data_IF_751432523129
#
_entry.id   IF_751432523129
#
_cell.length_a   1.000
_cell.length_b   1.000
_cell.length_c   1.000
_cell.angle_alpha   90.00
_cell.angle_beta   90.00
_cell.angle_gamma   90.00
#
_symmetry.space_group_name_H-M   'P 1'
#
loop_
_entity.id
_entity.type
_entity.pdbx_description
1 polymer ?
#
# COMPACT_ATOMS: atom_id res chain seq x y z
N UNK A 1 -94.88 89.95 13.35
CA UNK A 1 -96.69 89.65 13.04
C UNK A 1 -96.70 88.70 11.46
N UNK A 2 -96.82 87.44 11.94
CA UNK A 2 -97.80 86.63 10.57
C UNK A 2 -96.31 86.20 9.77
N UNK A 3 -96.13 84.63 9.82
CA UNK A 3 -96.87 83.58 9.31
C UNK A 3 -96.68 83.25 7.96
N UNK A 4 -95.85 82.50 7.20
CA UNK A 4 -95.53 82.02 6.37
C UNK A 4 -95.90 80.39 6.44
N UNK A 5 -96.87 79.78 5.38
CA UNK A 5 -97.57 78.45 5.44
C UNK A 5 -96.49 77.54 4.97
N UNK A 6 -96.08 76.56 4.98
CA UNK A 6 -95.71 75.02 4.83
C UNK A 6 -96.53 74.52 3.54
N UNK A 7 -95.99 74.16 2.51
CA UNK A 7 -96.20 73.42 1.20
C UNK A 7 -95.34 72.02 1.58
N UNK A 8 -96.14 70.58 1.17
CA UNK A 8 -95.13 69.62 1.37
C UNK A 8 -94.60 69.50 0.38
N UNK A 9 -93.57 69.26 0.31
CA UNK A 9 -92.89 68.45 -1.06
C UNK A 9 -92.34 66.64 -0.58
N UNK A 10 -93.18 66.11 -1.52
CA UNK A 10 -93.19 64.55 -1.93
C UNK A 10 -92.12 64.57 -1.91
N UNK A 11 -91.37 63.40 -0.79
CA UNK A 11 -90.24 62.66 -0.84
C UNK A 11 -90.41 61.40 -2.09
N UNK A 12 -90.44 61.33 -2.86
CA UNK A 12 -90.06 59.98 -3.72
C UNK A 12 -89.19 58.98 -3.21
N UNK A 13 -89.38 57.98 -2.88
CA UNK A 13 -88.47 57.05 -2.53
C UNK A 13 -88.10 56.30 -3.11
N UNK A 14 -86.90 56.88 -3.76
CA UNK A 14 -85.89 55.72 -4.53
C UNK A 14 -85.05 54.46 -3.45
N UNK A 15 -85.81 53.52 -3.96
CA UNK A 15 -85.49 52.40 -3.04
C UNK A 15 -84.09 52.12 -4.19
N UNK A 16 -82.38 51.89 -3.61
CA UNK A 16 -81.65 51.10 -3.86
C UNK A 16 -82.04 49.99 -3.82
N UNK A 17 -81.38 49.07 -5.09
CA UNK A 17 -81.36 48.00 -5.35
C UNK A 17 -80.09 47.63 -4.95
N UNK A 18 -79.72 46.96 -3.80
CA UNK A 18 -78.04 45.99 -3.96
C UNK A 18 -77.57 45.11 -5.18
N UNK A 19 -76.67 45.14 -5.89
CA UNK A 19 -76.19 44.25 -6.33
C UNK A 19 -75.84 43.17 -5.51
N UNK A 20 -76.45 41.92 -5.59
CA UNK A 20 -75.54 40.98 -5.34
C UNK A 20 -74.16 40.72 -5.69
N UNK A 21 -73.15 39.93 -4.77
CA UNK A 21 -72.10 39.88 -5.16
C UNK A 21 -71.70 38.44 -6.21
N UNK A 22 -70.82 38.51 -6.86
CA UNK A 22 -71.00 36.88 -8.08
C UNK A 22 -70.25 35.74 -7.14
N UNK A 23 -70.86 34.62 -7.33
CA UNK A 23 -70.29 33.84 -6.77
C UNK A 23 -69.00 33.34 -7.36
N UNK A 24 -68.15 33.10 -6.44
CA UNK A 24 -66.52 32.69 -6.37
C UNK A 24 -66.76 30.98 -6.90
N UNK A 25 -65.38 30.98 -8.10
CA UNK A 25 -65.34 29.61 -8.82
C UNK A 25 -64.29 29.07 -8.56
N UNK A 26 -64.90 27.63 -7.63
CA UNK A 26 -63.61 26.63 -6.94
C UNK A 26 -62.37 26.69 -7.65
N UNK A 27 -61.22 27.05 -6.76
CA UNK A 27 -59.84 27.20 -7.33
C UNK A 27 -59.17 25.41 -7.92
N UNK A 28 -58.71 25.64 -8.67
CA UNK A 28 -57.89 23.78 -8.65
C UNK A 28 -56.82 24.07 -8.47
N UNK A 29 -56.74 24.63 -7.45
CA UNK A 29 -55.20 25.15 -6.91
C UNK A 29 -54.64 23.81 -5.97
N UNK A 30 -55.77 23.59 -5.45
CA UNK A 30 -55.44 22.26 -4.30
C UNK A 30 -54.85 21.26 -5.07
N UNK A 31 -55.13 20.85 -6.45
CA UNK A 31 -54.74 19.29 -7.07
C UNK A 31 -53.40 20.05 -7.92
N UNK A 32 -53.39 21.28 -8.27
CA UNK A 32 -51.95 21.60 -8.90
C UNK A 32 -50.54 21.31 -7.93
N UNK A 33 -51.36 21.67 -6.82
CA UNK A 33 -50.48 21.80 -5.35
C UNK A 33 -49.98 20.31 -5.51
N UNK A 34 -51.30 19.51 -5.19
CA UNK A 34 -51.38 18.17 -5.00
C UNK A 34 -50.56 17.35 -6.21
N UNK A 35 -50.05 17.93 -7.27
CA UNK A 35 -50.01 17.02 -8.85
C UNK A 35 -48.18 17.58 -8.52
N UNK A 36 -47.99 19.31 -8.57
CA UNK A 36 -46.67 19.28 -8.01
C UNK A 36 -45.46 18.23 -7.04
N UNK A 37 -46.47 18.22 -5.85
CA UNK A 37 -45.99 17.65 -4.62
C UNK A 37 -45.58 16.47 -4.73
N UNK A 38 -46.61 15.68 -5.78
CA UNK A 38 -46.24 14.17 -5.80
C UNK A 38 -45.17 13.88 -6.95
N UNK A 39 -45.32 14.49 -8.00
CA UNK A 39 -43.87 14.92 -8.87
C UNK A 39 -42.37 15.07 -8.34
N UNK A 40 -42.55 16.23 -7.21
CA UNK A 40 -41.61 16.62 -6.70
C UNK A 40 -41.06 15.31 -5.54
N UNK A 41 -42.19 15.02 -4.95
CA UNK A 41 -41.65 13.39 -4.17
C UNK A 41 -41.51 12.12 -5.08
N UNK A 42 -41.97 12.01 -6.25
CA UNK A 42 -41.68 11.29 -7.14
C UNK A 42 -40.27 11.35 -7.58
N UNK A 43 -39.58 12.74 -7.87
CA UNK A 43 -38.69 12.94 -8.38
C UNK A 43 -37.41 12.85 -7.32
N UNK A 44 -37.87 13.10 -6.33
CA UNK A 44 -36.76 13.61 -4.93
C UNK A 44 -36.51 11.69 -4.83
N UNK A 45 -37.70 10.61 -5.12
CA UNK A 45 -37.31 9.17 -4.31
C UNK A 45 -36.75 8.83 -5.66
N UNK A 46 -37.04 8.92 -6.80
CA UNK A 46 -35.86 8.67 -8.08
C UNK A 46 -34.33 8.66 -8.16
N UNK A 47 -34.41 9.97 -7.80
CA UNK A 47 -33.09 10.54 -7.49
C UNK A 47 -32.58 10.25 -6.63
N UNK A 48 -33.08 9.49 -5.37
CA UNK A 48 -32.49 8.89 -4.03
C UNK A 48 -32.28 7.49 -3.91
N UNK A 49 -33.19 6.98 -5.05
CA UNK A 49 -33.10 5.38 -5.26
C UNK A 49 -32.37 5.20 -5.94
N UNK A 50 -30.94 4.83 -5.38
CA UNK A 50 -30.19 4.03 -5.33
C UNK A 50 -29.83 3.39 -7.04
N UNK A 51 -28.74 4.46 -7.27
CA UNK A 51 -28.03 3.53 -8.25
C UNK A 51 -27.69 2.19 -7.99
N UNK A 52 -27.75 1.55 -9.25
CA UNK A 52 -27.14 -0.02 -9.17
C UNK A 52 -26.39 -0.51 -8.09
N UNK A 53 -26.01 -1.06 -7.43
CA UNK A 53 -24.89 -1.15 -6.01
C UNK A 53 -24.21 -2.33 -7.00
N UNK A 54 -23.01 -1.91 -6.86
CA UNK A 54 -22.46 -2.96 -8.22
C UNK A 54 -21.54 -4.32 -7.30
N UNK A 55 -22.69 -5.36 -8.13
CA UNK A 55 -22.60 -6.43 -7.18
C UNK A 55 -21.41 -7.16 -7.16
N UNK A 56 -20.12 -7.12 -8.54
CA UNK A 56 -19.26 -7.86 -8.97
C UNK A 56 -18.00 -6.68 -9.40
N UNK A 57 -16.96 -7.20 -8.96
CA UNK A 57 -15.43 -6.85 -9.67
C UNK A 57 -15.38 -6.86 -11.09
N UNK A 58 -14.63 -6.14 -11.77
CA UNK A 58 -13.88 -5.76 -12.90
C UNK A 58 -12.85 -6.71 -13.17
N UNK A 59 -12.13 -6.87 -11.61
CA UNK A 59 -11.36 -7.68 -11.96
C UNK A 59 -11.57 -9.32 -11.68
N UNK A 60 -10.35 -10.06 -12.32
CA UNK A 60 -11.06 -11.64 -12.31
C UNK A 60 -10.16 -12.22 -11.77
N UNK A 61 -10.60 -13.33 -10.16
CA UNK A 61 -9.87 -13.99 -9.88
C UNK A 61 -8.84 -14.98 -10.43
N UNK A 62 -8.94 -15.47 -11.42
CA UNK A 62 -8.40 -16.52 -11.96
C UNK A 62 -7.81 -16.00 -13.16
N UNK A 63 -8.23 -15.29 -13.77
CA UNK A 63 -7.26 -14.77 -15.23
C UNK A 63 -7.10 -13.37 -15.01
N UNK A 64 -5.60 -12.87 -16.09
CA UNK A 64 -5.14 -12.11 -15.82
C UNK A 64 -5.62 -10.63 -16.93
N UNK A 65 -6.60 -9.66 -16.98
CA UNK A 65 -6.93 -8.92 -17.90
C UNK A 65 -6.23 -7.48 -17.79
N UNK A 66 -6.25 -6.75 -18.72
CA UNK A 66 -5.21 -5.52 -18.83
C UNK A 66 -6.02 -4.69 -18.74
N UNK A 67 -5.46 -3.97 -18.00
CA UNK A 67 -6.03 -2.51 -17.68
C UNK A 67 -5.12 -1.51 -18.07
N UNK A 68 -6.01 -0.15 -18.51
CA UNK A 68 -5.37 0.90 -19.31
C UNK A 68 -4.42 1.49 -18.27
N UNK A 69 -2.97 2.39 -18.54
CA UNK A 69 -2.88 3.35 -17.29
C UNK A 69 -3.33 4.37 -18.01
N UNK A 70 -4.34 5.22 -17.29
CA UNK A 70 -4.74 6.03 -16.97
C UNK A 70 -3.62 7.50 -16.85
N UNK A 71 -3.11 7.79 -15.97
CA UNK A 71 -2.06 8.92 -15.31
C UNK A 71 -1.19 8.13 -14.57
N UNK A 72 -0.12 9.01 -14.71
CA UNK A 72 1.15 8.66 -13.75
C UNK A 72 1.29 10.12 -12.53
N UNK A 73 1.77 10.11 -11.57
CA UNK A 73 1.52 10.96 -10.65
C UNK A 73 2.93 10.72 -9.55
N UNK A 74 3.94 11.59 -9.99
CA UNK A 74 5.22 11.41 -9.24
C UNK A 74 4.92 11.52 -7.70
N UNK A 75 5.52 10.73 -7.28
CA UNK A 75 5.52 10.99 -5.30
C UNK A 75 6.69 11.64 -4.56
N UNK A 76 7.36 10.74 -4.86
CA UNK A 76 8.91 11.31 -4.34
C UNK A 76 9.74 10.75 -4.95
N UNK A 77 11.61 10.59 -4.77
CA UNK A 77 12.19 10.58 -5.96
C UNK A 77 12.54 9.28 -6.29
N UNK A 78 11.66 8.35 -5.74
CA UNK A 78 11.79 7.09 -6.54
C UNK A 78 10.47 6.12 -6.10
N UNK A 79 9.29 7.36 -6.71
CA UNK A 79 7.80 6.38 -6.26
C UNK A 79 7.03 7.68 -6.76
N UNK A 80 5.68 6.45 -7.26
CA UNK A 80 4.77 7.17 -8.43
C UNK A 80 3.91 6.34 -8.00
N UNK A 81 2.27 7.29 -8.37
CA UNK A 81 0.99 6.87 -8.47
C UNK A 81 0.80 6.52 -9.71
N UNK A 82 0.54 5.16 -9.66
CA UNK A 82 0.12 4.42 -11.37
C UNK A 82 -1.51 4.50 -11.22
N UNK A 83 -1.95 5.55 -12.13
CA UNK A 83 -4.06 5.29 -11.81
C UNK A 83 -4.28 4.30 -13.35
N UNK A 84 -4.88 3.32 -12.95
CA UNK A 84 -5.78 2.06 -14.09
C UNK A 84 -7.03 2.91 -14.09
N UNK A 85 -7.29 2.53 -15.46
CA UNK A 85 -8.83 3.18 -15.53
C UNK A 85 -9.44 1.47 -15.44
N UNK A 86 -10.85 2.03 -14.29
CA UNK A 86 -11.57 0.20 -14.70
C UNK A 86 -13.24 0.68 -15.56
N UNK A 87 -13.57 -0.23 -16.50
CA UNK A 87 -14.21 -0.09 -17.35
C UNK A 87 -15.86 0.52 -16.52
N UNK A 88 -16.32 1.44 -17.63
CA UNK A 88 -18.37 1.27 -17.11
C UNK A 88 -17.81 1.92 -15.90
N UNK A 89 -17.02 3.05 -15.18
CA UNK A 89 -16.92 3.32 -13.92
C UNK A 89 -17.39 2.46 -13.00
N UNK A 90 -17.02 1.40 -13.22
CA UNK A 90 -17.22 0.62 -12.04
C UNK A 90 -16.22 0.56 -10.70
N UNK A 91 -16.18 -0.04 -9.75
CA UNK A 91 -15.21 0.14 -8.30
C UNK A 91 -14.70 -1.21 -8.42
N UNK A 92 -13.45 -1.58 -7.60
CA UNK A 92 -12.35 -2.53 -7.82
C UNK A 92 -12.96 -3.91 -6.89
N UNK A 93 -13.84 -3.09 -5.79
CA UNK A 93 -14.36 -4.18 -4.58
C UNK A 93 -13.75 -5.46 -4.24
N UNK A 94 -12.26 -4.94 -4.07
CA UNK A 94 -11.66 -5.30 -3.19
C UNK A 94 -11.56 -5.70 -1.69
N UNK A 95 -11.66 -6.87 -1.38
CA UNK A 95 -11.76 -7.59 -0.37
C UNK A 95 -10.59 -6.83 0.76
N UNK A 96 -11.06 -6.52 2.04
CA UNK A 96 -9.81 -6.15 3.12
C UNK A 96 -8.52 -7.35 3.12
N UNK A 97 -7.65 -6.66 3.38
CA UNK A 97 -6.01 -7.56 3.35
C UNK A 97 -6.12 -8.66 2.04
N UNK A 98 -6.17 -7.96 0.75
CA UNK A 98 -6.32 -8.03 -0.09
C UNK A 98 -5.72 -7.62 -1.01
N UNK A 99 -4.81 -8.81 -2.40
CA UNK A 99 -3.96 -7.78 -3.09
C UNK A 99 -4.36 -8.28 -5.10
N UNK A 100 -3.55 -7.62 -5.83
CA UNK A 100 -3.90 -7.84 -7.05
C UNK A 100 -2.50 -8.50 -7.67
N UNK A 101 -2.65 -9.36 -8.28
CA UNK A 101 -1.42 -9.72 -9.07
C UNK A 101 -1.26 -8.99 -10.31
N UNK A 102 -0.03 -8.70 -10.66
CA UNK A 102 0.27 -7.87 -11.92
C UNK A 102 1.35 -8.44 -12.69
N UNK A 103 1.37 -8.42 -13.81
CA UNK A 103 2.71 -8.77 -14.74
C UNK A 103 2.29 -8.03 -16.06
N UNK A 104 3.79 -7.83 -17.08
CA UNK A 104 3.34 -6.69 -18.23
C UNK A 104 2.12 -7.41 -19.67
N UNK A 105 1.33 -7.05 -19.52
CA UNK A 105 0.87 -6.99 -20.96
C UNK A 105 1.30 -7.77 -22.00
N UNK A 106 2.28 -7.41 -22.86
CA UNK A 106 3.59 -7.95 -23.08
C UNK A 106 3.91 -9.09 -22.63
N UNK A 107 3.98 -10.42 -23.12
CA UNK A 107 4.58 -11.98 -22.59
C UNK A 107 5.94 -11.85 -22.58
N UNK A 108 6.55 -10.71 -23.65
CA UNK A 108 7.92 -10.58 -23.99
C UNK A 108 8.72 -9.35 -23.29
N UNK A 109 7.80 -8.43 -23.01
CA UNK A 109 8.50 -7.55 -21.89
C UNK A 109 9.26 -7.83 -21.01
N UNK A 110 8.69 -8.58 -20.45
CA UNK A 110 9.26 -8.85 -18.96
C UNK A 110 9.36 -10.27 -18.48
N UNK A 111 10.11 -11.15 -18.78
CA UNK A 111 10.78 -12.66 -18.35
C UNK A 111 11.78 -12.99 -17.60
N UNK A 112 11.46 -13.68 -16.67
CA UNK A 112 12.65 -14.10 -15.68
C UNK A 112 13.84 -14.57 -16.20
N UNK A 113 14.80 -15.07 -15.58
CA UNK A 113 16.03 -15.82 -16.04
C UNK A 113 15.56 -16.60 -16.90
N UNK A 114 14.60 -17.56 -16.40
CA UNK A 114 13.88 -19.01 -16.65
C UNK A 114 13.02 -18.51 -18.11
N UNK A 115 13.02 -17.45 -18.23
CA UNK A 115 11.64 -17.07 -19.43
C UNK A 115 10.51 -17.38 -19.38
N UNK A 116 9.87 -17.04 -18.27
CA UNK A 116 8.81 -17.15 -17.38
C UNK A 116 8.26 -15.70 -17.31
N UNK A 117 7.05 -15.20 -17.42
CA UNK A 117 6.79 -13.79 -16.98
C UNK A 117 6.99 -13.77 -15.66
N UNK A 118 7.14 -12.18 -15.21
CA UNK A 118 7.37 -11.96 -14.19
C UNK A 118 6.40 -11.28 -13.45
N UNK A 119 5.50 -12.09 -12.67
CA UNK A 119 4.50 -11.73 -11.82
C UNK A 119 4.97 -11.42 -10.36
N UNK A 120 4.30 -10.13 -10.04
CA UNK A 120 4.15 -9.13 -8.47
C UNK A 120 3.02 -9.40 -7.75
N UNK A 121 2.76 -9.54 -7.08
CA UNK A 121 1.29 -8.87 -5.86
C UNK A 121 1.70 -7.47 -5.79
N UNK A 122 0.54 -6.36 -5.52
CA UNK A 122 0.39 -5.29 -5.31
C UNK A 122 -0.82 -4.76 -4.37
N UNK A 123 -1.01 -3.92 -3.58
CA UNK A 123 -2.14 -4.01 -2.84
C UNK A 123 -2.32 -2.45 -3.50
N UNK A 124 -3.58 -1.84 -4.07
CA UNK A 124 -3.75 -0.80 -4.30
C UNK A 124 -4.18 0.33 -2.82
N UNK A 125 -3.86 1.49 -3.80
CA UNK A 125 -4.22 2.80 -2.08
C UNK A 125 -5.44 3.17 -2.72
N UNK A 126 -5.76 3.00 -3.25
CA UNK A 126 -7.06 4.01 -3.83
C UNK A 126 -8.53 3.08 -2.76
N UNK A 127 -9.77 3.31 -2.55
CA UNK A 127 -10.56 2.91 -2.06
C UNK A 127 -11.49 1.66 -2.83
N UNK A 128 -12.01 0.53 -2.21
CA UNK A 128 -12.45 -0.40 -2.83
C UNK A 128 -13.81 -0.15 -3.42
N UNK A 129 -14.07 0.82 -3.09
CA UNK A 129 -15.53 1.24 -3.81
C UNK A 129 -15.25 2.77 -4.64
N UNK A 130 -13.66 3.20 -5.07
CA UNK A 130 -13.73 4.17 -5.70
C UNK A 130 -13.90 3.48 -7.16
N UNK A 131 -15.48 4.44 -7.93
CA UNK A 131 -15.39 4.06 -9.18
C UNK A 131 -14.31 4.99 -10.11
N UNK A 132 -14.86 4.03 -11.45
CA UNK A 132 -13.76 4.32 -12.65
C UNK A 132 -12.41 4.10 -12.38
N UNK A 133 -11.85 3.58 -11.16
CA UNK A 133 -10.04 4.32 -11.08
C UNK A 133 -9.58 2.91 -10.20
N UNK A 134 -8.21 2.59 -10.68
CA UNK A 134 -7.63 1.69 -9.19
C UNK A 134 -5.88 2.23 -9.29
N UNK A 135 -5.80 3.09 -8.06
CA UNK A 135 -4.43 3.14 -7.85
C UNK A 135 -3.66 2.20 -7.46
N UNK A 136 -2.06 2.37 -7.75
CA UNK A 136 -0.94 1.46 -7.19
C UNK A 136 0.38 2.76 -6.81
N UNK A 137 0.23 2.35 -5.64
CA UNK A 137 1.54 3.32 -5.21
C UNK A 137 3.08 2.30 -4.96
N UNK A 138 3.90 2.81 -6.78
CA UNK A 138 4.82 1.59 -6.70
C UNK A 138 6.09 2.47 -6.53
N UNK A 139 6.97 2.02 -5.47
CA UNK A 139 8.50 2.77 -5.13
C UNK A 139 9.15 1.12 -6.50
N UNK A 140 9.92 2.25 -7.34
CA UNK A 140 11.22 1.67 -7.94
C UNK A 140 12.56 1.07 -7.26
N UNK A 141 12.84 -0.28 -7.32
CA UNK A 141 13.97 -0.32 -7.18
C UNK A 141 14.60 -0.91 -8.09
N UNK A 142 16.37 -0.64 -8.04
CA UNK A 142 16.72 -0.66 -9.03
C UNK A 142 17.69 -2.13 -8.92
N UNK A 143 17.14 -3.33 -8.62
CA UNK A 143 17.22 -4.65 -8.74
C UNK A 143 15.67 -5.16 -8.92
N UNK A 144 14.89 -4.24 -8.74
CA UNK A 144 13.35 -5.07 -8.78
C UNK A 144 13.06 -4.69 -10.91
N UNK A 145 13.01 -5.60 -11.17
CA UNK A 145 12.60 -6.27 -12.57
C UNK A 145 10.74 -5.66 -12.54
N UNK A 146 10.21 -5.55 -11.94
CA UNK A 146 8.52 -5.44 -12.06
C UNK A 146 8.40 -3.75 -11.56
N UNK A 147 8.97 -3.35 -10.39
CA UNK A 147 9.06 -2.06 -10.63
C UNK A 147 9.91 -1.04 -11.50
N UNK A 148 10.99 -1.45 -12.29
CA UNK A 148 11.45 -0.55 -13.26
C UNK A 148 9.89 -0.73 -14.93
N UNK A 149 9.56 -1.80 -14.78
CA UNK A 149 8.65 -2.47 -15.91
C UNK A 149 7.84 -0.77 -15.70
N UNK A 150 7.26 -1.45 -14.49
CA UNK A 150 5.71 -0.75 -14.48
C UNK A 150 6.20 0.97 -14.42
N UNK A 151 7.75 1.59 -13.86
CA UNK A 151 7.66 3.22 -14.04
C UNK A 151 8.30 3.15 -15.56
N UNK A 152 8.53 2.62 -16.68
CA UNK A 152 8.74 2.53 -18.10
C UNK A 152 7.56 2.93 -18.55
N UNK A 153 6.23 2.35 -18.20
CA UNK A 153 5.10 2.16 -18.82
C UNK A 153 4.58 3.97 -19.13
N UNK A 154 4.08 4.21 -20.18
CA UNK A 154 3.44 5.95 -20.40
C UNK A 154 1.82 5.67 -20.47
N UNK A 155 1.24 6.67 -20.08
CA UNK A 155 -0.13 7.11 -19.90
C UNK A 155 -0.85 6.40 -21.23
N UNK A 156 -1.34 5.59 -21.55
CA UNK A 156 -2.31 4.74 -22.25
C UNK A 156 -1.72 3.45 -22.60
N UNK A 157 -0.49 2.83 -21.94
CA UNK A 157 -0.48 1.10 -21.83
C UNK A 157 -0.60 0.84 -21.12
N UNK A 158 -0.91 -0.44 -21.03
CA UNK A 158 -1.60 -1.59 -20.32
C UNK A 158 -0.57 -2.28 -19.11
N UNK A 159 -1.56 -2.27 -18.22
CA UNK A 159 -0.84 -4.07 -17.21
C UNK A 159 -1.85 -4.73 -17.22
N UNK A 160 -1.04 -5.88 -17.26
CA UNK A 160 -2.08 -7.22 -17.07
C UNK A 160 -2.52 -7.71 -15.35
N UNK A 161 -3.41 -7.39 -14.99
CA UNK A 161 -3.70 -7.61 -13.36
C UNK A 161 -4.95 -8.68 -13.13
N UNK A 162 -4.56 -9.81 -12.39
CA UNK A 162 -5.31 -10.49 -12.38
C UNK A 162 -5.51 -10.37 -10.36
N UNK A 163 -7.21 -10.57 -9.82
CA UNK A 163 -7.25 -10.17 -8.62
C UNK A 163 -8.66 -10.19 -8.16
N UNK A 164 -9.15 -9.76 -6.96
CA UNK A 164 -9.10 -9.93 -6.11
C UNK A 164 -8.21 -11.27 -5.38
N UNK A 165 -6.96 -10.98 -4.87
CA UNK A 165 -6.30 -12.24 -4.52
C UNK A 165 -6.64 -12.16 -2.79
N UNK A 166 -7.22 -12.65 -1.95
CA UNK A 166 -7.57 -12.22 -0.84
C UNK A 166 -6.32 -13.66 0.14
N UNK A 167 -5.65 -12.45 1.04
CA UNK A 167 -4.46 -13.11 1.70
C UNK A 167 -5.07 -13.44 3.44
N UNK A 168 -5.64 -12.57 3.83
CA UNK A 168 -6.68 -12.75 5.08
C UNK A 168 -8.22 -12.43 5.40
N UNK A 169 -8.92 -13.19 5.66
CA UNK A 169 -10.34 -13.27 5.60
C UNK A 169 -10.44 -12.45 6.88
N UNK A 170 -10.22 -10.77 6.88
CA UNK A 170 -10.56 -9.68 7.74
C UNK A 170 -11.91 -9.63 8.47
N UNK A 171 -11.68 -9.77 9.84
CA UNK A 171 -13.01 -9.82 10.82
C UNK A 171 -13.04 -8.40 11.70
N UNK A 172 -14.11 -7.88 11.52
CA UNK A 172 -13.98 -6.69 11.96
C UNK A 172 -13.97 -6.52 13.93
N UNK A 173 -13.21 -6.02 14.81
CA UNK A 173 -13.24 -6.39 16.15
C UNK A 173 -13.09 -7.80 16.71
N UNK A 174 -12.41 -8.64 15.65
CA UNK A 174 -11.80 -10.26 15.92
C UNK A 174 -10.96 -9.82 17.09
N UNK A 175 -9.97 -8.70 17.07
CA UNK A 175 -8.16 -8.39 17.65
C UNK A 175 -8.85 -6.71 18.58
N UNK A 176 -8.37 -7.47 20.04
CA UNK A 176 -8.81 -5.87 20.93
C UNK A 176 -7.30 -4.90 20.06
N UNK A 177 -6.35 -5.44 19.85
CA UNK A 177 -4.74 -4.81 19.58
C UNK A 177 -4.26 -5.62 18.43
N UNK A 178 -4.24 -4.57 17.08
CA UNK A 178 -3.82 -4.78 16.26
C UNK A 178 -2.21 -4.20 15.82
N UNK A 179 -1.08 -4.45 15.44
CA UNK A 179 0.19 -4.40 15.73
C UNK A 179 0.34 -4.22 14.01
N UNK A 180 0.95 -3.30 13.10
CA UNK A 180 1.39 -3.31 12.26
C UNK A 180 2.48 -2.54 11.74
N UNK A 181 3.34 -3.30 11.54
CA UNK A 181 4.77 -3.89 11.11
C UNK A 181 5.44 -3.57 9.84
N UNK A 182 5.48 -2.00 9.59
CA UNK A 182 5.68 -1.77 7.98
C UNK A 182 7.45 -1.36 7.59
N UNK A 183 7.73 -1.92 6.45
CA UNK A 183 8.80 -1.20 5.64
C UNK A 183 8.31 -0.68 3.92
N UNK A 184 9.13 0.50 3.65
CA UNK A 184 8.77 1.44 2.43
C UNK A 184 7.86 1.11 2.00
N UNK A 185 7.78 0.26 0.91
CA UNK A 185 6.36 0.24 0.13
C UNK A 185 5.35 -0.98 0.53
N UNK A 186 5.89 -1.47 1.86
CA UNK A 186 4.86 -2.52 2.51
C UNK A 186 3.82 -1.78 3.16
N UNK A 187 4.06 -0.69 3.27
CA UNK A 187 2.99 0.51 4.30
C UNK A 187 1.28 -0.40 3.15
N UNK A 188 1.65 -0.47 2.26
CA UNK A 188 0.26 -0.43 0.77
C UNK A 188 -0.70 -1.55 1.42
N UNK A 189 -0.28 -2.28 2.10
CA UNK A 189 -1.21 -3.42 2.67
C UNK A 189 -1.83 -3.32 3.90
N UNK A 190 -0.93 -2.60 4.84
CA UNK A 190 -1.32 -2.39 5.82
C UNK A 190 -2.08 -1.08 5.85
N UNK A 191 -2.16 -0.39 5.31
CA UNK A 191 -2.88 1.11 5.29
C UNK A 191 -4.20 0.49 4.40
N UNK A 192 -4.51 -0.34 3.81
CA UNK A 192 -6.02 -1.19 3.53
C UNK A 192 -6.36 -1.55 4.42
N UNK A 193 -6.07 -1.91 5.25
CA UNK A 193 -6.38 -2.54 6.67
C UNK A 193 -6.84 -1.70 7.48
N UNK A 194 -5.91 -0.63 7.43
CA UNK A 194 -5.88 0.70 8.74
C UNK A 194 -6.93 1.20 7.94
N UNK A 195 -7.24 1.59 6.66
CA UNK A 195 -8.32 2.81 6.70
C UNK A 195 -9.42 2.08 6.36
N UNK A 196 -9.35 1.04 6.32
CA UNK A 196 -10.91 0.09 6.31
C UNK A 196 -11.62 0.17 7.53
N UNK A 197 -10.72 -0.70 8.60
CA UNK A 197 -11.56 -0.54 9.91
C UNK A 197 -11.68 0.74 10.72
N UNK A 198 -10.60 2.02 10.38
CA UNK A 198 -11.21 2.72 11.50
C UNK A 198 -12.32 3.76 10.39
N UNK A 199 -12.50 3.56 9.28
CA UNK A 199 -13.67 4.19 8.58
C UNK A 199 -14.91 3.89 9.33
N UNK A 200 -15.03 2.35 9.73
CA UNK A 200 -16.22 1.74 10.50
C UNK A 200 -16.19 2.38 11.65
N UNK A 201 -17.72 3.12 11.85
CA UNK A 201 -17.83 3.73 13.19
C UNK A 201 -18.19 2.86 14.57
N UNK A 202 -18.25 1.13 14.10
CA UNK A 202 -18.18 0.34 15.19
C UNK A 202 -17.11 -0.11 15.50
N UNK A 203 -15.79 0.43 15.07
CA UNK A 203 -14.51 0.11 15.60
C UNK A 203 -14.00 0.38 16.54
N UNK A 204 -13.70 -1.08 17.30
CA UNK A 204 -13.14 -1.26 18.58
C UNK A 204 -11.43 -1.46 18.85
N UNK A 205 -11.14 -2.34 17.85
CA UNK A 205 -9.82 -2.00 17.47
C UNK A 205 -9.10 -1.30 17.60
N UNK A 206 -7.31 -1.40 18.32
CA UNK A 206 -6.44 -0.10 18.48
C UNK A 206 -5.73 -0.77 17.57
N UNK A 207 -5.03 0.54 17.35
CA UNK A 207 -3.95 -0.34 15.93
C UNK A 207 -2.68 0.21 16.12
N UNK A 208 -1.13 -0.17 16.38
CA UNK A 208 -0.21 0.38 16.20
C UNK A 208 0.31 -0.02 15.10
N UNK A 209 0.92 1.40 14.34
CA UNK A 209 1.45 1.45 13.45
C UNK A 209 3.32 1.37 13.78
N UNK A 210 4.22 0.63 13.48
CA UNK A 210 5.62 0.56 13.44
C UNK A 210 5.75 0.91 11.97
N UNK A 211 6.50 2.20 11.75
CA UNK A 211 6.56 2.34 10.10
C UNK A 211 8.29 2.84 10.06
N UNK A 212 9.09 1.58 9.68
CA UNK A 212 10.49 1.65 9.11
C UNK A 212 11.11 2.30 7.82
N UNK A 213 11.66 3.28 7.86
CA UNK A 213 11.79 3.79 6.26
C UNK A 213 13.56 4.12 6.04
N UNK A 214 14.25 4.49 5.31
CA UNK A 214 15.40 5.09 4.96
C UNK A 214 15.63 6.59 5.79
N UNK A 215 15.10 7.68 4.97
CA UNK A 215 15.09 8.98 5.26
C UNK A 215 13.44 9.30 5.47
N UNK A 216 13.15 10.26 6.39
CA UNK A 216 11.88 11.00 6.43
C UNK A 216 10.84 11.39 4.67
N UNK A 217 11.73 11.55 3.57
CA UNK A 217 11.06 11.48 2.41
C UNK A 217 10.58 10.43 1.74
N UNK A 218 11.48 8.68 2.71
CA UNK A 218 11.22 7.55 2.21
C UNK A 218 9.59 7.20 2.95
N UNK A 219 9.00 8.21 3.84
CA UNK A 219 7.74 7.69 4.62
C UNK A 219 6.78 8.16 3.68
N UNK A 220 6.07 6.97 2.54
CA UNK A 220 5.23 6.71 1.82
C UNK A 220 3.71 7.17 2.69
N UNK A 221 2.27 8.04 1.82
CA UNK A 221 1.25 8.13 2.69
C UNK A 221 1.03 8.88 3.87
N UNK A 222 2.42 9.66 4.38
CA UNK A 222 3.14 10.20 5.87
C UNK A 222 1.29 11.48 5.88
N UNK A 223 0.73 12.03 5.06
CA UNK A 223 -0.47 12.95 5.19
C UNK A 223 -1.35 12.34 5.57
N UNK A 224 -1.74 10.90 4.95
CA UNK A 224 -3.02 10.52 4.99
C UNK A 224 -2.95 9.56 6.55
N UNK A 225 -1.85 9.30 7.03
CA UNK A 225 -1.79 8.72 8.10
C UNK A 225 -1.76 9.38 9.55
N UNK A 226 -0.96 10.32 9.47
CA UNK A 226 -1.36 11.48 10.42
C UNK A 226 -2.62 12.19 10.32
N UNK A 227 -3.79 12.10 9.29
CA UNK A 227 -4.90 12.25 9.33
C UNK A 227 -5.97 11.37 9.68
N UNK A 228 -5.17 10.04 9.77
CA UNK A 228 -5.87 8.68 10.11
C UNK A 228 -6.02 8.83 11.92
N UNK A 229 -4.21 9.13 12.33
CA UNK A 229 -4.39 9.56 13.40
C UNK A 229 -5.01 10.66 14.27
N UNK A 230 -5.51 11.98 13.64
CA UNK A 230 -5.93 12.73 13.78
C UNK A 230 -7.74 12.66 14.56
N UNK A 231 -8.15 12.11 13.38
CA UNK A 231 -9.31 11.36 13.41
C UNK A 231 -9.38 10.35 14.09
N UNK A 232 -8.70 9.38 14.46
CA UNK A 232 -9.19 8.50 15.38
C UNK A 232 -7.69 7.89 16.95
N UNK A 233 -7.64 9.42 17.56
CA UNK A 233 -6.46 8.92 18.66
C UNK A 233 -6.33 8.02 19.63
N UNK A 234 -7.89 7.82 19.50
CA UNK A 234 -7.96 6.41 20.83
C UNK A 234 -7.81 4.79 20.42
N UNK A 235 -7.78 4.96 18.72
CA UNK A 235 -7.69 3.79 18.08
C UNK A 235 -6.49 3.64 17.21
N UNK A 236 -5.75 4.72 17.17
CA UNK A 236 -4.68 4.45 15.99
C UNK A 236 -3.59 5.53 16.80
N UNK A 237 -2.38 4.41 16.51
CA UNK A 237 -1.06 5.14 16.94
C UNK A 237 -0.15 4.35 16.03
N UNK A 238 1.11 5.95 15.82
CA UNK A 238 2.00 5.58 14.51
C UNK A 238 3.34 5.53 15.11
N UNK A 239 4.26 5.23 14.98
CA UNK A 239 5.70 5.26 15.43
C UNK A 239 6.76 5.19 13.90
N UNK A 240 7.43 6.29 13.69
CA UNK A 240 8.26 6.37 12.77
C UNK A 240 9.48 6.00 13.24
N UNK A 241 10.20 5.31 12.33
CA UNK A 241 11.53 4.42 12.68
C UNK A 241 12.14 4.74 11.46
N UNK A 242 13.29 5.69 11.16
CA UNK A 242 14.52 6.01 10.36
C UNK A 242 16.06 5.46 10.50
N UNK A 243 16.52 4.90 9.58
CA UNK A 243 17.82 4.14 9.44
C UNK A 243 19.07 5.59 9.38
N UNK A 244 18.51 6.85 8.41
CA UNK A 244 18.91 7.92 8.42
C UNK A 244 18.22 9.08 8.89
N UNK A 245 17.78 9.67 10.30
CA UNK A 245 17.22 10.54 10.44
C UNK A 245 17.87 11.40 10.28
N UNK A 246 16.89 12.93 9.77
CA UNK A 246 17.40 14.40 9.93
C UNK A 246 17.85 14.53 11.56
N UNK A 247 18.58 15.71 11.43
CA UNK A 247 19.04 16.67 12.89
C UNK A 247 17.57 16.65 13.37
N UNK A 248 17.64 16.04 14.74
CA UNK A 248 16.77 16.68 15.91
C UNK A 248 15.38 15.61 15.56
N UNK A 249 15.63 14.53 14.96
CA UNK A 249 14.80 13.36 14.77
C UNK A 249 14.66 13.13 16.45
N UNK A 250 13.06 12.74 16.56
CA UNK A 250 12.62 12.36 17.98
C UNK A 250 12.59 11.27 18.25
N UNK A 251 11.90 10.32 17.09
CA UNK A 251 11.29 8.94 17.24
C UNK A 251 12.94 7.89 17.35
N UNK A 252 12.93 6.79 17.44
CA UNK A 252 13.36 5.83 16.78
C UNK A 252 14.63 6.10 15.84
N UNK A 253 15.50 5.40 15.97
CA UNK A 253 16.84 5.46 14.67
C UNK A 253 17.34 3.68 14.51
N UNK A 254 17.35 3.71 13.19
CA UNK A 254 18.08 2.47 12.78
C UNK A 254 16.83 1.85 12.45
N UNK A 255 17.31 0.16 12.59
CA UNK A 255 15.95 -1.08 12.75
C UNK A 255 15.02 -1.25 13.13
N UNK A 256 14.02 -1.59 13.04
CA UNK A 256 13.35 -2.16 13.99
C UNK A 256 13.83 -3.09 14.93
N UNK A 257 14.05 -2.79 16.40
CA UNK A 257 14.75 -3.43 17.54
C UNK A 257 13.78 -4.22 18.33
N UNK A 258 14.02 -5.14 19.15
CA UNK A 258 13.26 -5.47 20.00
C UNK A 258 12.69 -4.39 21.01
N UNK A 259 13.25 -3.71 21.98
CA UNK A 259 12.72 -2.80 22.47
C UNK A 259 11.27 -1.64 22.08
N UNK A 260 11.82 -1.49 20.37
CA UNK A 260 10.60 -0.63 20.07
C UNK A 260 9.16 -1.25 20.05
N UNK A 261 9.21 -2.93 19.88
CA UNK A 261 8.05 -3.61 19.53
C UNK A 261 8.03 -3.68 21.27
N UNK A 262 8.40 -3.84 22.32
CA UNK A 262 7.73 -4.53 24.12
C UNK A 262 7.48 -2.87 23.48
N UNK A 263 7.78 -1.69 24.00
CA UNK A 263 7.67 -0.33 24.26
C UNK A 263 6.23 0.12 23.56
N UNK A 264 6.04 -0.56 22.39
CA UNK A 264 4.70 0.31 21.52
C UNK A 264 4.00 -0.81 21.21
N UNK A 265 4.12 -2.50 21.13
CA UNK A 265 3.33 -3.15 21.04
C UNK A 265 2.54 -3.80 22.01
N UNK A 266 1.38 -4.85 21.99
CA UNK A 266 0.84 -5.40 22.35
C UNK A 266 1.38 -6.86 23.54
N UNK A 267 1.83 -6.72 24.43
CA UNK A 267 2.14 -7.65 24.80
C UNK A 267 1.39 -9.20 24.22
N UNK A 268 2.14 -10.59 24.11
CA UNK A 268 1.90 -11.60 23.53
C UNK A 268 0.52 -12.46 24.59
N UNK A 269 0.53 -12.21 25.55
CA UNK A 269 -0.04 -12.55 26.54
C UNK A 269 -1.70 -12.54 26.58
N UNK A 270 -1.35 -11.44 25.78
CA UNK A 270 -3.26 -11.02 25.53
C UNK A 270 -3.85 -12.73 24.49
N UNK A 271 -3.22 -12.97 23.87
CA UNK A 271 -3.07 -14.53 23.15
C UNK A 271 -3.77 -13.89 22.15
N UNK A 272 -4.88 -14.68 21.67
CA UNK A 272 -5.87 -14.42 20.39
C UNK A 272 -6.58 -13.16 20.44
N UNK A 273 -5.87 -12.13 20.89
CA UNK A 273 -6.64 -10.43 20.99
C UNK A 273 -6.04 -9.72 20.79
N UNK A 274 -4.73 -10.40 20.70
CA UNK A 274 -3.39 -9.66 19.56
C UNK A 274 -2.93 -10.04 18.18
N UNK A 275 -3.13 -9.41 16.95
CA UNK A 275 -2.59 -9.64 15.64
C UNK A 275 -1.36 -8.83 15.12
N UNK A 276 -0.31 -9.22 14.80
CA UNK A 276 0.91 -8.48 13.90
C UNK A 276 0.72 -8.74 13.13
N UNK A 277 0.53 -8.19 12.00
CA UNK A 277 0.78 -8.25 10.60
C UNK A 277 2.25 -7.54 9.91
N UNK A 278 3.51 -8.06 9.32
CA UNK A 278 4.42 -7.50 9.01
C UNK A 278 4.36 -7.61 7.54
N UNK A 279 4.99 -6.10 7.05
CA UNK A 279 5.15 -6.13 5.64
C UNK A 279 6.41 -5.64 5.14
N UNK A 280 7.36 -5.89 4.78
CA UNK A 280 8.26 -4.86 4.61
C UNK A 280 9.42 -6.01 3.57
N UNK A 281 10.61 -5.22 3.09
CA UNK A 281 11.41 -5.79 2.26
C UNK A 281 11.94 -7.42 3.16
N UNK A 282 12.33 -8.36 2.02
CA UNK A 282 12.89 -9.78 3.04
C UNK A 282 13.82 -9.64 4.20
N UNK A 283 14.57 -8.67 4.32
CA UNK A 283 15.47 -8.48 5.91
C UNK A 283 14.95 -8.56 6.15
N UNK A 284 14.27 -7.23 6.49
CA UNK A 284 13.02 -6.99 7.59
C UNK A 284 12.42 -7.78 8.24
N UNK A 285 11.57 -8.61 7.42
CA UNK A 285 10.53 -9.49 7.33
C UNK A 285 10.89 -10.72 7.99
N UNK A 286 12.42 -11.14 7.38
CA UNK A 286 13.31 -12.27 8.11
C UNK A 286 13.99 -11.71 9.48
N UNK A 287 14.34 -10.85 9.98
CA UNK A 287 14.51 -10.63 11.27
C UNK A 287 13.49 -10.41 12.13
N UNK A 288 12.19 -9.98 11.86
CA UNK A 288 10.96 -9.61 12.78
C UNK A 288 10.26 -11.19 12.77
N UNK A 289 10.56 -12.08 11.87
CA UNK A 289 9.76 -13.18 11.66
C UNK A 289 9.80 -14.13 11.04
N UNK A 290 11.07 -14.11 10.59
CA UNK A 290 11.38 -15.68 10.16
C UNK A 290 11.96 -15.60 9.01
N UNK A 291 12.56 -16.54 8.30
CA UNK A 291 12.34 -16.72 6.54
C UNK A 291 11.05 -17.38 5.88
N UNK A 292 10.57 -16.97 4.53
CA UNK A 292 9.36 -17.32 3.91
C UNK A 292 9.99 -19.30 4.05
N UNK A 293 8.55 -19.82 3.91
CA UNK A 293 8.71 -21.34 3.22
C UNK A 293 7.33 -21.32 1.67
N UNK A 294 7.87 -20.47 0.71
CA UNK A 294 7.71 -20.65 -0.64
C UNK A 294 6.49 -19.27 -0.62
N UNK A 295 5.60 -19.38 -0.96
CA UNK A 295 3.88 -18.49 -0.94
C UNK A 295 3.36 -18.72 0.88
N UNK A 296 3.58 -19.29 1.50
CA UNK A 296 3.83 -19.27 2.96
C UNK A 296 4.35 -18.56 4.03
N UNK A 297 3.74 -18.17 4.49
CA UNK A 297 4.54 -17.93 5.87
C UNK A 297 5.56 -19.04 6.66
N UNK A 298 6.63 -19.05 6.92
CA UNK A 298 7.68 -20.13 7.38
C UNK A 298 7.38 -20.15 8.77
N UNK A 299 8.17 -21.07 9.29
CA UNK A 299 7.98 -21.20 11.01
C UNK A 299 8.07 -19.96 11.73
N UNK A 300 7.64 -18.96 12.00
CA UNK A 300 7.90 -17.72 12.97
C UNK A 300 9.19 -18.11 14.06
N UNK A 301 9.82 -17.05 13.29
CA UNK A 301 11.63 -16.91 14.39
C UNK A 301 12.20 -15.05 14.29
N UNK A 302 12.99 -15.16 14.56
CA UNK A 302 13.00 -13.53 14.88
C UNK A 302 13.21 -12.83 16.14
N UNK A 303 12.66 -11.71 16.10
CA UNK A 303 12.22 -10.81 17.11
C UNK A 303 10.78 -11.07 17.41
N UNK A 304 9.67 -11.39 17.00
CA UNK A 304 8.36 -11.78 17.71
C UNK A 304 8.71 -13.01 17.87
N UNK A 305 9.47 -14.07 17.55
CA UNK A 305 9.62 -15.27 18.44
C UNK A 305 10.34 -15.11 20.02
N UNK A 306 11.08 -14.45 20.00
CA UNK A 306 12.14 -14.00 21.00
C UNK A 306 11.50 -13.27 21.82
N UNK A 307 10.21 -12.80 21.27
CA UNK A 307 9.43 -12.23 22.53
C UNK A 307 8.21 -12.57 23.07
N UNK A 308 7.96 -13.75 22.49
CA UNK A 308 7.21 -14.81 23.37
C UNK A 308 5.42 -14.69 22.08
N UNK A 309 5.61 -14.20 20.78
CA UNK A 309 4.27 -14.26 19.99
C UNK A 309 4.61 -15.51 19.29
N UNK A 310 3.15 -15.90 19.13
CA UNK A 310 2.73 -17.06 18.38
C UNK A 310 2.64 -16.86 17.31
N UNK A 311 2.64 -18.24 15.94
CA UNK A 311 2.13 -17.82 14.51
C UNK A 311 1.47 -17.73 14.68
N UNK A 312 -0.07 -18.04 15.32
CA UNK A 312 -1.06 -17.83 15.57
C UNK A 312 -1.79 -16.11 15.55
N UNK A 313 -0.60 -15.38 16.45
CA UNK A 313 -0.37 -14.44 16.60
C UNK A 313 0.09 -13.49 15.65
N UNK A 314 1.20 -13.67 15.07
CA UNK A 314 2.07 -13.34 13.86
C UNK A 314 1.98 -14.06 12.70
N UNK A 315 1.36 -12.83 11.67
CA UNK A 315 1.17 -13.48 10.38
C UNK A 315 2.07 -12.24 9.29
N UNK A 316 3.12 -12.57 9.18
CA UNK A 316 3.91 -12.14 8.03
C UNK A 316 3.44 -12.33 6.80
N UNK A 317 3.31 -10.97 6.12
CA UNK A 317 3.23 -10.82 4.53
C UNK A 317 1.43 -10.97 3.49
N UNK A 318 0.84 -9.40 4.02
CA UNK A 318 -0.25 -9.97 3.13
C UNK A 318 0.17 -10.01 1.69
N UNK A 319 1.38 -9.29 1.15
CA UNK A 319 1.99 -9.30 -0.23
C UNK A 319 3.56 -9.77 -0.15
N UNK A 320 3.67 -10.64 -0.51
CA UNK A 320 5.37 -11.43 -1.01
C UNK A 320 5.60 -10.19 -2.10
N UNK A 321 6.73 -8.99 -1.40
CA UNK A 321 7.50 -8.65 -2.38
C UNK A 321 9.06 -9.94 -2.47
N UNK A 322 9.00 -10.54 -3.16
CA UNK A 322 10.08 -11.24 -3.71
C UNK A 322 11.09 -10.59 -4.13
N UNK A 323 11.92 -9.90 -3.24
CA UNK A 323 13.35 -10.21 -4.71
C UNK A 323 13.52 -11.24 -4.55
N UNK A 324 13.49 -11.96 -5.78
CA UNK A 324 14.38 -12.88 -6.48
C UNK A 324 15.31 -11.85 -6.73
N UNK A 325 16.47 -11.94 -5.59
CA UNK A 325 17.95 -11.72 -6.23
C UNK A 325 18.33 -12.99 -7.22
N UNK A 326 18.21 -12.78 -8.62
CA UNK A 326 18.78 -13.83 -9.53
C UNK A 326 20.11 -14.07 -8.98
N UNK A 327 20.85 -14.77 -8.52
CA UNK A 327 22.03 -14.88 -7.97
C UNK A 327 22.64 -15.16 -9.10
N UNK A 328 22.07 -15.50 -10.58
CA UNK A 328 22.96 -15.04 -11.77
C UNK A 328 23.02 -13.66 -11.89
N UNK A 329 22.21 -12.71 -11.52
CA UNK A 329 22.43 -11.45 -11.80
C UNK A 329 23.83 -10.78 -11.24
N UNK A 330 23.51 -11.33 -9.92
CA UNK A 330 24.28 -10.77 -8.77
C UNK A 330 26.16 -11.48 -9.39
N UNK A 331 26.13 -12.78 -9.37
CA UNK A 331 27.40 -13.12 -10.31
C UNK A 331 27.81 -12.24 -11.30
N UNK A 332 27.09 -12.34 -12.75
CA UNK A 332 27.54 -11.37 -13.29
C UNK A 332 27.64 -9.79 -13.38
N UNK A 333 27.20 -9.15 -12.11
CA UNK A 333 27.47 -7.60 -11.70
C UNK A 333 28.25 -7.74 -10.89
N UNK A 334 29.60 -8.67 -10.16
CA UNK A 334 30.13 -8.88 -9.38
C UNK A 334 31.18 -9.30 -10.45
N UNK A 335 30.88 -9.84 -11.40
CA UNK A 335 31.99 -10.66 -12.82
C UNK A 335 32.26 -8.80 -13.52
N UNK A 336 31.20 -8.09 -13.90
CA UNK A 336 31.89 -7.02 -14.39
C UNK A 336 32.48 -6.05 -13.50
N UNK A 337 32.56 -6.26 -12.31
CA UNK A 337 32.65 -5.32 -11.83
C UNK A 337 34.42 -5.87 -11.19
N UNK A 338 34.44 -6.86 -11.05
CA UNK A 338 35.97 -7.25 -10.76
C UNK A 338 36.72 -7.60 -12.26
N UNK A 339 36.07 -7.73 -13.32
CA UNK A 339 36.55 -7.44 -14.79
C UNK A 339 36.32 -6.50 -15.31
N UNK A 340 36.07 -5.10 -15.67
CA UNK A 340 35.84 -4.21 -16.59
C UNK A 340 36.44 -4.61 -18.31
N UNK A 341 35.58 -4.20 -18.74
CA UNK A 341 35.14 -3.80 -20.40
C UNK A 341 36.88 -4.22 -21.16
N UNK A 342 37.84 -4.09 -20.62
CA UNK A 342 38.87 -4.15 -21.14
C UNK A 342 39.79 -5.49 -21.28
N UNK A 343 39.52 -5.89 -20.81
CA UNK A 343 39.76 -7.76 -20.34
C UNK A 343 39.21 -8.83 -21.82
N UNK A 344 39.62 -8.96 -22.49
CA UNK A 344 39.92 -9.84 -23.95
C UNK A 344 39.35 -11.64 -22.82
N UNK A 345 38.54 -11.88 -22.07
CA UNK A 345 38.11 -13.04 -21.64
C UNK A 345 36.64 -12.93 -22.43
N UNK A 346 36.77 -14.42 -23.25
CA UNK A 346 35.58 -15.02 -23.75
C UNK A 346 34.60 -15.20 -23.01
N UNK A 347 33.22 -15.23 -22.97
CA UNK A 347 31.76 -15.01 -22.10
C UNK A 347 31.99 -16.87 -21.60
N UNK A 348 31.48 -16.81 -20.50
CA UNK A 348 31.53 -18.36 -20.12
C UNK A 348 30.44 -19.02 -20.55
N UNK A 349 30.81 -20.02 -21.13
CA UNK A 349 29.53 -20.70 -22.14
C UNK A 349 28.61 -21.28 -20.51
N UNK A 350 27.31 -21.71 -21.01
CA UNK A 350 26.35 -22.51 -20.22
C UNK A 350 26.86 -23.68 -19.69
N UNK A 351 27.77 -24.23 -20.37
CA UNK A 351 28.26 -25.70 -19.80
C UNK A 351 29.39 -25.47 -19.15
N UNK A 352 29.97 -24.24 -18.84
CA UNK A 352 31.32 -24.65 -17.91
C UNK A 352 30.61 -23.92 -16.90
N UNK A 353 29.59 -23.51 -16.39
CA UNK A 353 28.89 -23.22 -15.24
C UNK A 353 29.06 -24.25 -14.18
N UNK A 354 28.97 -25.42 -14.10
CA UNK A 354 28.95 -26.45 -13.15
C UNK A 354 30.37 -26.76 -12.62
N UNK A 355 31.39 -26.61 -13.91
CA UNK A 355 32.53 -27.15 -12.97
C UNK A 355 33.29 -25.79 -12.30
N UNK A 356 32.72 -24.59 -12.60
CA UNK A 356 33.30 -23.91 -11.68
C UNK A 356 32.23 -23.43 -10.67
N UNK A 357 31.09 -24.14 -10.52
CA UNK A 357 31.02 -24.02 -8.77
C UNK A 357 31.44 -25.57 -8.12
N UNK A 358 31.91 -26.29 -8.79
CA UNK A 358 32.55 -27.53 -8.31
C UNK A 358 34.35 -26.77 -7.78
N UNK A 359 34.93 -25.93 -8.56
CA UNK A 359 36.52 -25.15 -7.68
C UNK A 359 35.99 -24.45 -6.84
N UNK A 360 34.75 -23.66 -6.42
CA UNK A 360 34.72 -23.30 -5.10
C UNK A 360 34.09 -24.00 -3.73
N UNK A 361 33.74 -24.96 -4.10
CA UNK A 361 33.19 -25.74 -3.29
C UNK A 361 34.06 -26.96 -2.56
N UNK A 362 35.79 -26.82 -3.68
CA UNK A 362 37.05 -27.22 -3.24
C UNK A 362 37.73 -26.37 -2.73
N UNK A 363 37.67 -24.96 -3.22
CA UNK A 363 38.55 -24.03 -2.35
C UNK A 363 37.95 -24.07 -1.17
N UNK A 364 36.86 -24.40 -0.58
CA UNK A 364 36.09 -24.48 0.82
C UNK A 364 36.47 -25.32 1.62
N UNK A 365 36.46 -26.71 0.86
CA UNK A 365 36.98 -27.86 1.42
C UNK A 365 38.46 -27.98 2.02
N UNK A 366 39.10 -28.01 0.71
CA UNK A 366 40.61 -28.04 0.98
C UNK A 366 41.08 -26.73 2.11
N UNK A 367 40.30 -25.77 2.82
CA UNK A 367 40.94 -25.20 4.11
C UNK A 367 40.17 -25.93 5.30
N UNK A 368 39.50 -26.71 4.95
CA UNK A 368 39.06 -27.30 6.75
C UNK A 368 39.74 -28.54 6.68
N UNK A 369 40.66 -28.84 5.67
CA UNK A 369 41.29 -29.91 5.91
C UNK A 369 43.09 -29.65 6.52
N UNK A 370 42.87 -28.12 6.03
CA UNK A 370 44.54 -27.60 6.71
C UNK A 370 44.32 -27.60 7.96
N UNK A 371 43.27 -27.96 8.81
CA UNK A 371 42.99 -28.12 11.23
C UNK A 371 43.11 -26.86 11.18
N UNK A 372 42.26 -25.75 10.28
CA UNK A 372 41.46 -24.75 10.73
C UNK A 372 39.97 -25.60 11.54
N UNK A 373 40.36 -25.57 12.88
CA UNK A 373 39.49 -25.34 14.01
C UNK A 373 38.03 -25.01 13.66
N UNK A 374 36.58 -24.83 12.97
CA UNK A 374 35.29 -24.13 12.98
C UNK A 374 34.95 -24.35 14.55
N UNK A 375 34.76 -23.62 15.41
CA UNK A 375 34.00 -23.29 16.23
C UNK A 375 32.27 -22.71 15.94
N UNK A 376 31.48 -23.56 15.62
CA UNK A 376 30.30 -23.44 15.33
C UNK A 376 30.01 -23.26 13.64
N UNK A 377 28.45 -24.59 13.46
CA UNK A 377 28.27 -23.72 12.17
C UNK A 377 27.04 -22.87 11.62
N UNK A 378 27.34 -22.05 11.62
CA UNK A 378 26.08 -21.25 11.20
C UNK A 378 26.78 -19.69 10.06
N UNK A 379 25.93 -20.11 8.73
CA UNK A 379 25.90 -19.21 8.27
C UNK A 379 25.19 -17.84 7.90
N UNK A 380 25.43 -16.83 8.74
CA UNK A 380 24.66 -15.65 8.80
C UNK A 380 25.65 -14.86 8.10
N UNK A 381 24.64 -14.17 6.86
CA UNK A 381 25.01 -12.92 6.22
C UNK A 381 24.63 -12.31 7.03
N UNK A 382 25.74 -11.42 7.70
CA UNK A 382 25.52 -10.08 7.31
C UNK A 382 26.63 -9.74 8.99
N UNK A 383 27.91 -8.89 8.54
CA UNK A 383 29.16 -8.48 9.03
C UNK A 383 30.17 -9.80 9.48
N UNK A 384 30.88 -9.73 9.30
CA UNK A 384 32.64 -10.44 9.19
C UNK A 384 33.25 -9.63 9.75
N UNK A 385 33.59 -10.04 11.25
CA UNK A 385 34.83 -9.73 12.27
C UNK A 385 35.88 -10.97 12.33
N UNK A 386 36.53 -10.94 11.67
CA UNK A 386 37.96 -12.13 11.68
C UNK A 386 39.06 -11.73 12.56
N UNK A 387 39.17 -12.03 13.89
CA UNK A 387 40.90 -12.11 14.66
C UNK A 387 41.38 -13.31 14.27
N UNK A 388 42.30 -12.46 14.17
CA UNK A 388 44.21 -13.39 13.48
C UNK A 388 44.59 -12.89 14.84
N UNK A 389 45.87 -14.13 14.87
CA UNK A 389 46.59 -14.17 16.48
C UNK A 389 47.87 -13.02 15.54
N UNK A 390 47.29 -12.18 14.81
CA UNK A 390 48.28 -10.51 14.38
C UNK A 390 47.91 -9.34 14.61
N UNK A 391 46.09 -9.47 14.31
CA UNK A 391 45.65 -8.01 14.57
C UNK A 391 44.25 -7.94 13.52
N UNK A 392 43.53 -6.98 13.93
CA UNK A 392 41.86 -7.21 13.46
C UNK A 392 41.79 -6.47 12.14
N UNK A 393 41.85 -7.01 10.81
CA UNK A 393 41.19 -6.56 9.77
C UNK A 393 39.84 -6.20 9.17
N UNK A 394 39.52 -4.88 9.11
CA UNK A 394 37.96 -4.98 8.66
C UNK A 394 38.11 -5.17 6.79
N UNK A 395 36.87 -6.47 6.27
CA UNK A 395 36.95 -6.36 4.78
C UNK A 395 35.77 -5.23 4.68
N UNK A 396 35.93 -4.13 3.68
CA UNK A 396 34.94 -3.64 3.33
C UNK A 396 33.72 -3.69 2.45
N UNK A 397 32.81 -4.13 2.44
CA UNK A 397 31.66 -4.33 1.10
C UNK A 397 30.97 -3.26 0.64
N UNK A 398 31.65 -3.17 -0.95
CA UNK A 398 30.87 -1.85 -1.11
C UNK A 398 29.82 -1.04 -1.63
N UNK A 399 28.81 -0.55 -0.49
CA UNK A 399 27.40 0.03 -1.35
C UNK A 399 27.80 1.28 -1.11
N UNK A 400 27.93 2.24 -2.07
CA UNK A 400 27.21 3.78 -2.29
C UNK A 400 28.36 4.46 -2.16
N UNK A 401 29.34 4.91 -2.53
CA UNK A 401 29.99 6.28 -2.68
C UNK A 401 29.29 7.10 -3.80
N UNK A 402 28.98 8.59 -2.85
CA UNK A 402 28.59 9.66 -3.75
C UNK A 402 30.01 10.17 -4.06
N UNK A 403 29.70 10.52 -5.50
CA UNK A 403 30.92 11.27 -5.91
C UNK A 403 30.66 12.46 -5.22
N UNK A 404 31.84 12.96 -4.43
CA UNK A 404 32.01 14.44 -3.92
C UNK A 404 33.48 13.90 -4.32
N UNK A 405 33.70 15.05 -5.14
CA UNK A 405 35.58 15.12 -5.36
C UNK A 405 36.38 15.56 -4.38
N UNK A 406 37.25 15.83 -4.28
CA UNK A 406 38.08 16.54 -4.14
C UNK A 406 39.64 16.36 -4.82
N UNK A 407 40.46 16.22 -6.14
CA UNK A 407 41.69 15.97 -6.73
C UNK A 407 41.85 17.24 -7.89
N UNK A 408 42.34 18.37 -7.69
CA UNK A 408 42.64 19.22 -8.02
C UNK A 408 43.93 18.88 -8.48
N UNK A 409 44.78 19.05 -9.37
CA UNK A 409 46.71 18.87 -9.50
C UNK A 409 47.39 17.78 -9.08
N UNK A 410 47.75 17.28 -9.94
CA UNK A 410 49.19 17.30 -10.23
C UNK A 410 49.08 15.88 -11.43
N UNK A 411 49.36 17.09 -12.51
CA UNK A 411 50.08 16.17 -13.92
C UNK A 411 51.59 15.75 -13.95
N UNK A 412 51.85 15.02 -14.51
CA UNK A 412 52.27 14.61 -15.88
C UNK A 412 51.44 13.62 -16.98
#
# INVERSE_FOLDING_TARGET
MLRLAARPLTRSHLARTYATAPASKPSNLPFYLLGAGTLGLGGYYYLNTSQPVQEKSPLDPENFKDFKLKKIVPYNHNTSEFIFELPNNEASLLSVASCIIVKSSDPEALKDAKGKPVIRPYTPISPSEKKGELTLLVKKYDTGQASKHIHELKEGDTLSIKGPIPKWPWTHNEFDEVALIGGGSGITPLYQILNHALSNPSNKTKFTLLFSNVTEADILLKPELENLKQKHPDNFNIVYILDNPPKGWAGPKGYIAKEVIQQHVAKPDLKEKVKVFVCGPPGQVAALAGKKAGMKQGELDGILKELGYTEDQAITQLIKLSYYYDIDCATELLHKQAYPAESKVAPISKAQQPEYRQVWNVELEAAVEEGVKLKSRSVSMYDHEVELDDGIWRVWSAQGASIDDPYDGLLP
#
